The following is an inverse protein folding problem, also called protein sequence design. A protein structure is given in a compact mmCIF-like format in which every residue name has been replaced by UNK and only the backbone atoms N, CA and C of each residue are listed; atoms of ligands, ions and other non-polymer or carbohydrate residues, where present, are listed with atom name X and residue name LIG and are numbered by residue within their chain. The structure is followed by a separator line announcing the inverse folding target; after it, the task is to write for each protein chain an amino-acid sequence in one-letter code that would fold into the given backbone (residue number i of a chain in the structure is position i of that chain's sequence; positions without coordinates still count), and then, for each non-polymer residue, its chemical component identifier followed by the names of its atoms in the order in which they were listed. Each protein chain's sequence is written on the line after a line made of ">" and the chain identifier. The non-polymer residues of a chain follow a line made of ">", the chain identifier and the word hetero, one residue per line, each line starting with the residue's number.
data_IF_990285387486
#
_entry.id   IF_990285387486
#
_cell.length_a   1.000
_cell.length_b   1.000
_cell.length_c   1.000
_cell.angle_alpha   90.00
_cell.angle_beta   90.00
_cell.angle_gamma   90.00
#
_symmetry.space_group_name_H-M   'P 1'
#
loop_
_entity.id
_entity.type
_entity.pdbx_description
1 polymer ?
#
# COMPACT_ATOMS: atom_id res chain seq x y z
N UNK A 1 13.63 0.79 -21.31
CA UNK A 1 11.94 1.33 -21.66
C UNK A 1 11.93 2.71 -21.75
N UNK A 2 11.45 3.17 -22.93
CA UNK A 2 11.25 4.33 -23.40
C UNK A 2 10.10 4.90 -22.75
N UNK A 3 10.55 6.23 -21.58
CA UNK A 3 9.40 6.81 -20.94
C UNK A 3 8.29 7.03 -21.55
N UNK A 4 7.19 6.38 -21.04
CA UNK A 4 5.85 6.56 -21.47
C UNK A 4 5.13 8.28 -21.20
N UNK A 5 5.67 9.20 -22.20
CA UNK A 5 5.95 10.34 -21.74
C UNK A 5 4.75 11.35 -21.56
N UNK A 6 3.32 10.51 -21.09
CA UNK A 6 2.22 11.86 -21.07
C UNK A 6 1.27 10.65 -19.78
N UNK A 7 1.90 9.50 -19.39
CA UNK A 7 1.31 8.93 -18.21
C UNK A 7 0.89 9.80 -16.59
N UNK A 8 -0.24 10.08 -16.90
CA UNK A 8 -0.27 10.80 -15.69
C UNK A 8 -0.68 9.95 -14.29
N UNK A 9 -0.96 9.29 -14.87
CA UNK A 9 -1.92 7.69 -14.10
C UNK A 9 -1.85 6.68 -14.08
N UNK A 10 -1.59 5.81 -12.99
CA UNK A 10 -0.78 3.98 -13.20
C UNK A 10 -1.91 3.53 -12.19
N UNK A 11 -2.84 2.89 -12.72
CA UNK A 11 -3.79 1.84 -11.97
C UNK A 11 -3.68 0.46 -12.29
N UNK A 12 -3.43 -0.38 -10.80
CA UNK A 12 -3.10 -1.86 -11.13
C UNK A 12 -4.49 -2.43 -10.16
N UNK A 13 -5.12 -3.53 -10.50
CA UNK A 13 -6.37 -4.34 -10.48
C UNK A 13 -5.87 -5.68 -10.73
N UNK A 14 -6.27 -6.48 -9.25
CA UNK A 14 -5.80 -8.01 -9.16
C UNK A 14 -4.42 -8.20 -9.80
N UNK A 15 -3.71 -7.30 -9.50
CA UNK A 15 -2.26 -7.85 -9.55
C UNK A 15 -1.68 -8.63 -9.24
N UNK A 16 -0.65 -9.40 -9.29
CA UNK A 16 0.08 -10.33 -9.08
C UNK A 16 1.47 -11.06 -9.87
N UNK A 17 2.32 -11.63 -9.20
CA UNK A 17 3.34 -12.31 -10.02
C UNK A 17 4.60 -11.15 -10.01
N UNK A 18 4.86 -9.58 -9.17
CA UNK A 18 5.74 -9.04 -9.54
C UNK A 18 5.90 -8.73 -7.48
N UNK A 19 7.28 -8.14 -7.40
CA UNK A 19 6.90 -7.82 -5.79
C UNK A 19 7.36 -6.34 -5.79
N UNK A 20 7.48 -5.85 -6.46
CA UNK A 20 8.26 -4.19 -6.92
C UNK A 20 7.79 -3.43 -8.36
N UNK A 21 6.99 -2.22 -7.46
CA UNK A 21 6.87 -1.25 -8.54
C UNK A 21 7.43 -0.01 -8.47
N UNK A 22 8.34 0.55 -9.37
CA UNK A 22 9.12 1.54 -9.30
C UNK A 22 8.40 2.37 -10.29
N UNK A 23 7.99 3.23 -9.81
CA UNK A 23 7.30 4.50 -10.72
C UNK A 23 8.17 5.78 -10.61
N UNK A 24 8.94 6.32 -10.86
CA UNK A 24 9.58 7.36 -10.89
C UNK A 24 9.80 8.00 -11.96
N UNK A 25 8.27 7.87 -12.86
CA UNK A 25 7.98 9.41 -13.94
C UNK A 25 7.37 10.47 -13.36
N UNK A 26 7.74 12.07 -13.30
CA UNK A 26 7.65 12.74 -13.09
C UNK A 26 6.08 13.14 -13.29
N UNK A 27 5.58 12.64 -14.49
CA UNK A 27 4.60 12.93 -14.71
C UNK A 27 3.15 12.09 -14.45
N UNK A 28 3.70 10.61 -13.98
CA UNK A 28 2.88 10.18 -12.97
C UNK A 28 2.37 10.71 -11.83
N UNK A 29 1.02 10.96 -11.44
CA UNK A 29 0.38 11.95 -10.41
C UNK A 29 0.15 11.12 -9.55
N UNK A 30 -0.56 10.43 -10.22
CA UNK A 30 -1.52 9.35 -9.47
C UNK A 30 -1.30 7.81 -9.64
N UNK A 31 -1.13 7.02 -8.78
CA UNK A 31 -0.65 5.67 -8.32
C UNK A 31 -2.72 4.87 -7.71
N UNK A 32 -2.85 3.98 -8.15
CA UNK A 32 -3.76 3.22 -7.53
C UNK A 32 -3.44 1.30 -7.44
N UNK A 33 -3.47 1.08 -6.59
CA UNK A 33 -3.29 -0.47 -6.41
C UNK A 33 -4.73 -0.72 -5.61
N UNK A 34 -5.01 -1.63 -6.27
CA UNK A 34 -6.49 -2.18 -5.85
C UNK A 34 -6.35 -3.87 -5.80
N UNK A 35 -6.35 -4.48 -4.83
CA UNK A 35 -6.37 -6.13 -4.93
C UNK A 35 -4.71 -6.33 -5.38
N UNK A 36 -4.49 -7.11 -4.35
CA UNK A 36 -2.99 -7.68 -4.71
C UNK A 36 -2.83 -9.67 -4.35
N UNK A 37 -3.20 -10.08 -5.65
CA UNK A 37 -3.05 -11.77 -5.42
C UNK A 37 -1.80 -12.83 -5.36
N UNK A 38 -1.81 -13.38 -4.25
CA UNK A 38 -0.60 -14.79 -4.54
C UNK A 38 -0.57 -15.18 -5.75
N UNK A 39 0.45 -15.37 -6.31
CA UNK A 39 0.75 -15.98 -7.70
C UNK A 39 0.41 -17.96 -7.54
N UNK A 40 0.68 -18.07 -6.08
CA UNK A 40 0.61 -19.83 -5.88
C UNK A 40 -0.68 -19.66 -5.34
N UNK A 41 -1.74 -20.88 -4.93
CA UNK A 41 -2.81 -20.98 -4.62
C UNK A 41 -2.63 -21.90 -3.06
N UNK A 42 -1.28 -22.31 -3.14
CA UNK A 42 -1.02 -23.22 -1.61
C UNK A 42 0.01 -21.93 -0.88
N UNK A 43 -0.75 -21.38 -0.12
CA UNK A 43 -0.21 -20.94 1.11
C UNK A 43 1.33 -21.22 1.49
N UNK A 44 1.37 -22.26 1.68
CA UNK A 44 2.45 -23.23 2.38
C UNK A 44 3.23 -23.59 1.95
N UNK A 45 3.75 -23.03 0.68
CA UNK A 45 4.67 -23.11 -0.37
C UNK A 45 5.99 -22.23 -0.85
N UNK A 46 5.64 -21.00 0.05
CA UNK A 46 6.57 -20.31 0.31
C UNK A 46 7.29 -19.87 1.93
N UNK A 47 8.40 -20.01 2.04
CA UNK A 47 8.96 -19.75 3.13
C UNK A 47 9.80 -18.47 3.04
N UNK A 48 8.84 -17.54 3.23
CA UNK A 48 9.36 -15.71 2.86
C UNK A 48 7.99 -15.15 3.09
N UNK A 49 8.38 -14.10 3.98
CA UNK A 49 7.37 -12.80 4.26
C UNK A 49 7.26 -11.97 2.55
N UNK A 50 5.69 -12.58 1.88
CA UNK A 50 5.17 -11.48 0.80
C UNK A 50 5.49 -10.16 1.22
N UNK A 51 6.19 -9.66 0.23
CA UNK A 51 6.60 -8.32 0.48
C UNK A 51 6.00 -7.74 -0.87
N UNK A 52 5.87 -6.48 -1.21
CA UNK A 52 5.16 -5.48 -2.44
C UNK A 52 5.96 -3.86 -2.09
N UNK A 53 6.89 -4.12 -2.68
CA UNK A 53 7.90 -2.74 -2.54
C UNK A 53 7.29 -1.61 -3.24
N UNK A 54 6.46 -0.17 -3.41
CA UNK A 54 6.42 1.09 -4.06
C UNK A 54 7.16 1.79 -3.92
N UNK A 55 8.21 2.41 -4.95
CA UNK A 55 9.23 3.59 -5.17
C UNK A 55 8.50 4.39 -6.33
N UNK A 56 7.80 5.43 -5.49
CA UNK A 56 7.03 6.64 -6.37
C UNK A 56 7.26 7.97 -5.85
N UNK A 57 8.48 8.42 -6.04
CA UNK A 57 9.21 10.04 -5.56
C UNK A 57 8.10 11.11 -6.17
N UNK A 58 7.17 11.06 -6.88
CA UNK A 58 6.54 11.87 -8.10
C UNK A 58 5.24 11.94 -7.87
N UNK A 59 4.67 10.94 -7.05
CA UNK A 59 3.30 10.55 -6.99
C UNK A 59 2.56 11.56 -6.10
N UNK A 60 1.51 12.39 -6.14
CA UNK A 60 1.06 13.43 -5.22
C UNK A 60 -0.30 12.45 -4.89
N UNK A 61 -1.16 11.33 -5.41
CA UNK A 61 -2.45 11.05 -4.99
C UNK A 61 -2.16 9.57 -4.86
N UNK A 62 -1.87 8.68 -4.14
CA UNK A 62 -1.92 7.48 -3.65
C UNK A 62 -3.50 6.77 -3.35
N UNK A 63 -3.58 5.84 -3.47
CA UNK A 63 -4.62 5.15 -2.99
C UNK A 63 -4.26 3.63 -3.03
N UNK A 64 -4.54 3.13 -2.00
CA UNK A 64 -4.34 1.74 -1.88
C UNK A 64 -5.41 1.11 -1.12
N UNK A 65 -6.03 -0.31 -1.79
CA UNK A 65 -7.52 -0.82 -1.30
C UNK A 65 -7.69 -2.19 -1.81
N UNK A 66 -8.24 -2.70 -0.92
CA UNK A 66 -8.71 -4.32 -1.34
C UNK A 66 -8.10 -5.43 -0.32
N UNK A 67 -7.72 -6.48 -0.88
CA UNK A 67 -6.72 -7.40 -0.04
C UNK A 67 -5.40 -7.71 -0.96
N UNK A 68 -4.48 -7.57 0.28
CA UNK A 68 -3.39 -7.78 -0.27
C UNK A 68 -2.86 -9.36 -0.41
N UNK A 69 -3.56 -10.52 0.09
CA UNK A 69 -3.25 -11.69 0.68
C UNK A 69 -2.01 -11.56 1.41
N UNK A 70 -2.22 -10.74 2.81
CA UNK A 70 -1.07 -10.81 3.63
C UNK A 70 0.52 -10.74 3.46
N UNK A 71 0.37 -10.11 2.09
CA UNK A 71 1.62 -9.22 1.44
C UNK A 71 1.67 -8.20 2.04
N UNK A 72 3.14 -8.01 2.76
CA UNK A 72 3.54 -6.54 3.36
C UNK A 72 3.55 -5.33 2.25
N UNK A 73 3.00 -4.43 2.75
CA UNK A 73 2.96 -3.12 1.35
C UNK A 73 4.17 -2.44 2.35
N UNK A 74 5.27 -2.10 1.72
CA UNK A 74 7.14 -1.06 1.64
C UNK A 74 6.49 -0.02 0.43
N UNK A 75 6.44 1.11 1.25
CA UNK A 75 6.27 2.28 0.90
C UNK A 75 7.82 2.72 1.27
N UNK A 76 8.22 3.71 -0.59
CA UNK A 76 9.93 4.20 0.02
C UNK A 76 8.98 5.10 -1.33
N UNK A 77 10.17 5.98 -0.54
CA UNK A 77 10.61 7.45 -1.46
C UNK A 77 8.90 8.18 -1.98
N UNK A 78 7.89 8.76 -0.62
CA UNK A 78 6.80 9.49 -1.03
C UNK A 78 6.98 10.97 -1.43
N UNK A 79 8.06 11.62 -2.03
CA UNK A 79 8.53 13.05 -1.29
C UNK A 79 7.21 13.92 -2.04
N UNK A 80 6.54 13.82 -2.81
CA UNK A 80 5.75 14.30 -3.46
C UNK A 80 4.00 14.34 -3.02
N UNK A 81 4.09 13.00 -1.82
CA UNK A 81 2.57 12.48 -2.09
C UNK A 81 2.04 13.73 -1.00
N UNK A 82 1.06 14.03 -1.76
CA UNK A 82 -0.11 15.21 -0.79
C UNK A 82 -1.51 14.43 -0.70
N UNK A 83 -2.10 13.40 -1.51
CA UNK A 83 -3.16 12.88 -0.78
C UNK A 83 -2.65 11.64 -0.86
N UNK A 84 -3.23 10.97 0.19
CA UNK A 84 -3.17 9.13 0.36
C UNK A 84 -4.59 8.53 1.09
N UNK A 85 -4.68 7.54 0.46
CA UNK A 85 -5.81 6.78 1.11
C UNK A 85 -5.96 5.01 0.89
N UNK A 86 -5.72 4.58 1.92
CA UNK A 86 -5.88 3.23 2.75
C UNK A 86 -6.98 2.87 2.97
N UNK A 87 -7.56 1.84 2.14
CA UNK A 87 -8.86 1.60 2.28
C UNK A 87 -8.42 -0.09 2.20
N UNK A 88 -8.18 -1.02 3.25
CA UNK A 88 -7.64 -2.20 3.03
C UNK A 88 -9.01 -3.05 3.59
N UNK A 89 -8.74 -4.49 3.20
CA UNK A 89 -9.62 -5.01 4.43
C UNK A 89 -9.58 -5.85 5.65
N UNK A 90 -10.24 -5.88 6.68
CA UNK A 90 -10.27 -6.21 8.11
C UNK A 90 -9.33 -7.14 7.96
N UNK A 91 -9.92 -7.89 7.16
CA UNK A 91 -9.78 -9.66 7.33
C UNK A 91 -7.49 -9.82 7.43
N UNK A 92 -7.08 -9.09 6.63
CA UNK A 92 -5.36 -9.08 6.30
C UNK A 92 -5.05 -8.30 7.50
N UNK A 93 -5.98 -7.50 8.93
CA UNK A 93 -5.57 -6.79 9.56
C UNK A 93 -5.61 -7.50 11.07
N UNK A 94 -6.97 -8.35 10.77
CA UNK A 94 -6.66 -9.31 12.39
C UNK A 94 -5.48 -10.01 12.58
N UNK A 95 -4.91 -10.25 11.27
CA UNK A 95 -3.51 -11.04 11.39
C UNK A 95 -2.34 -10.30 11.58
N UNK A 96 -2.05 -9.11 11.12
CA UNK A 96 -1.61 -8.24 10.57
C UNK A 96 -0.79 -7.67 11.75
N UNK A 97 0.84 -7.62 11.83
CA UNK A 97 1.66 -7.22 12.71
C UNK A 97 1.09 -5.95 13.27
N UNK A 98 0.96 -5.07 14.31
CA UNK A 98 1.15 -3.42 14.40
C UNK A 98 1.82 -2.69 14.09
N UNK A 99 2.71 -3.54 14.07
CA UNK A 99 4.19 -2.83 13.77
C UNK A 99 4.00 -2.36 12.24
N UNK A 100 3.65 -3.66 11.25
CA UNK A 100 3.32 -2.77 9.73
C UNK A 100 2.45 -1.91 9.60
N UNK A 101 1.85 -2.29 10.35
CA UNK A 101 0.49 -1.01 9.94
C UNK A 101 1.22 -0.08 10.40
N UNK A 102 1.64 0.28 11.29
CA UNK A 102 3.05 1.81 11.97
C UNK A 102 3.99 2.46 10.88
N UNK A 103 4.31 0.83 10.22
CA UNK A 103 5.27 1.34 8.81
C UNK A 103 4.46 2.16 7.67
N UNK A 104 3.71 1.36 7.36
CA UNK A 104 2.85 1.95 6.45
C UNK A 104 2.29 3.23 6.58
N UNK A 105 1.55 3.47 7.71
CA UNK A 105 1.18 4.95 8.42
C UNK A 105 2.14 5.77 8.44
N UNK A 106 3.13 5.33 9.04
CA UNK A 106 4.78 6.22 8.93
C UNK A 106 5.38 6.67 7.51
N UNK A 107 4.86 5.80 6.43
CA UNK A 107 5.39 5.95 4.95
C UNK A 107 4.64 6.97 4.38
N UNK A 108 3.37 6.87 4.86
CA UNK A 108 2.79 8.02 4.19
C UNK A 108 2.09 9.55 4.94
N UNK A 109 3.17 9.67 6.24
CA UNK A 109 2.91 10.56 6.78
C UNK A 109 2.98 12.03 6.96
N UNK A 110 3.94 12.19 5.23
CA UNK A 110 4.10 13.70 4.68
C UNK A 110 2.64 13.68 3.49
N UNK A 111 1.60 13.19 3.24
CA UNK A 111 0.26 13.14 3.21
C UNK A 111 -0.22 14.08 4.02
N UNK A 112 -0.75 15.17 2.95
CA UNK A 112 -1.19 16.54 3.66
C UNK A 112 -2.64 16.14 4.32
N UNK A 113 -3.45 14.85 3.43
CA UNK A 113 -4.31 14.94 3.45
C UNK A 113 -4.92 12.85 3.21
N UNK A 114 -5.17 12.05 4.21
CA UNK A 114 -5.30 10.88 4.96
C UNK A 114 -6.57 10.64 5.25
N UNK A 115 -6.97 10.04 4.55
CA UNK A 115 -7.87 9.04 4.22
C UNK A 115 -8.10 7.41 4.57
N UNK A 116 -8.37 6.72 5.82
CA UNK A 116 -8.93 5.80 6.38
C UNK A 116 -9.45 5.02 6.65
N UNK A 117 -9.68 3.49 6.26
CA UNK A 117 -10.67 2.93 5.94
C UNK A 117 -11.51 2.91 7.72
N UNK A 118 -12.76 2.79 7.63
CA UNK A 118 -14.08 2.79 8.68
C UNK A 118 -13.19 1.92 10.14
N UNK A 119 -12.56 0.73 10.02
CA UNK A 119 -12.20 -0.17 10.69
C UNK A 119 -10.59 0.36 11.58
N UNK A 120 -9.93 0.93 11.13
CA UNK A 120 -8.85 2.00 11.77
C UNK A 120 -9.57 2.43 13.23
N UNK A 121 -10.66 2.87 13.14
CA UNK A 121 -11.35 3.49 14.13
C UNK A 121 -11.45 2.48 15.59
N UNK A 122 -11.11 1.36 15.33
CA UNK A 122 -11.25 0.26 16.20
C UNK A 122 -9.99 0.19 17.00
N UNK A 123 -9.14 -0.09 16.01
CA UNK A 123 -7.70 -0.04 16.42
C UNK A 123 -7.16 0.98 17.87
N UNK A 124 -8.02 2.25 17.02
CA UNK A 124 -7.54 2.60 18.84
C UNK A 124 -8.19 2.91 20.19
N UNK A 125 -9.45 2.20 20.02
CA UNK A 125 -10.24 1.92 21.13
C UNK A 125 -10.23 0.51 21.79
N UNK A 126 -8.98 -0.60 21.16
CA UNK A 126 -8.12 -1.49 22.01
C UNK A 126 -6.88 -1.20 23.01
N UNK A 127 -6.50 0.54 22.70
CA UNK A 127 -5.19 0.81 23.25
C UNK A 127 -5.78 1.77 24.05
N UNK A 128 -6.81 1.86 24.86
CA UNK A 128 -7.52 3.35 25.99
C UNK A 128 -6.75 2.25 27.33
N UNK A 129 -6.63 1.00 26.86
CA UNK A 129 -6.88 -0.01 28.43
C UNK A 129 -5.14 -0.18 28.92
N UNK A 130 -4.43 0.16 28.58
CA UNK A 130 -2.84 0.33 28.90
C UNK A 130 -1.84 1.14 28.70
N UNK A 131 -2.50 2.58 28.80
CA UNK A 131 -1.98 3.92 29.09
C UNK A 131 -1.71 4.12 30.29
#
# INVERSE_FOLDING_TARGET
>A
MSNCPQLESFNLYGFCGFNRLHMTSPKCKRLKLIDHYHPIKDWYSFEGECCFEVVAPYVEHLTISGDFDYTKIELKELSSLNHAKLDLCSDEFDSMDEDILKDLLLSVRCANELILSSWFSQLSVSNVSSL
#
